data_IF_695029564639
#
_entry.id   IF_695029564639
#
_cell.length_a   1.000
_cell.length_b   1.000
_cell.length_c   1.000
_cell.angle_alpha   90.00
_cell.angle_beta   90.00
_cell.angle_gamma   90.00
#
_symmetry.space_group_name_H-M   'P 1'
#
loop_
_entity.id
_entity.type
_entity.pdbx_description
1 polymer ?
#
# COMPACT_ATOMS: atom_id res chain seq x y z
N UNK A 1 -29.51 24.03 -39.54
CA UNK A 1 -30.25 23.17 -38.30
C UNK A 1 -29.37 22.23 -37.42
N UNK A 2 -29.81 22.34 -36.01
CA UNK A 2 -28.73 22.36 -35.02
C UNK A 2 -28.80 21.02 -34.78
N UNK A 3 -27.72 20.48 -34.59
CA UNK A 3 -27.15 19.51 -33.33
C UNK A 3 -26.04 18.72 -33.91
N UNK A 4 -24.64 18.76 -33.11
CA UNK A 4 -24.15 19.33 -31.54
C UNK A 4 -22.93 18.65 -31.24
N UNK A 5 -21.86 19.00 -31.14
CA UNK A 5 -20.31 18.56 -30.66
C UNK A 5 -20.77 17.99 -29.66
N UNK A 6 -20.72 16.71 -29.48
CA UNK A 6 -19.95 16.03 -27.95
C UNK A 6 -19.02 15.96 -28.07
N UNK A 7 -17.76 17.00 -27.41
CA UNK A 7 -16.86 16.49 -26.64
C UNK A 7 -16.98 15.05 -26.13
N UNK A 8 -15.67 14.41 -26.82
CA UNK A 8 -15.27 13.13 -26.14
C UNK A 8 -14.14 13.52 -25.08
N UNK A 9 -14.70 13.78 -23.71
CA UNK A 9 -13.56 13.63 -22.89
C UNK A 9 -13.24 12.49 -22.44
N UNK A 10 -11.82 12.25 -23.30
CA UNK A 10 -10.73 11.46 -22.46
C UNK A 10 -10.07 11.77 -21.13
N UNK A 11 -11.19 11.38 -20.07
CA UNK A 11 -10.71 11.52 -18.80
C UNK A 11 -9.79 10.29 -18.47
N UNK A 12 -8.24 10.09 -19.09
CA UNK A 12 -7.51 9.58 -18.38
C UNK A 12 -6.62 10.58 -18.19
N UNK A 13 -6.23 11.76 -17.40
CA UNK A 13 -5.22 12.65 -16.82
C UNK A 13 -5.72 12.89 -15.51
N UNK A 14 -5.20 12.40 -14.36
CA UNK A 14 -4.71 13.09 -13.19
C UNK A 14 -5.08 11.86 -12.12
N UNK A 15 -4.02 11.34 -11.25
CA UNK A 15 -3.06 11.83 -10.49
C UNK A 15 -1.50 11.35 -10.65
N UNK A 16 -1.00 12.52 -11.42
CA UNK A 16 1.05 12.69 -11.80
C UNK A 16 0.98 13.94 -11.19
N UNK A 17 0.83 14.02 -9.93
CA UNK A 17 0.60 15.38 -9.90
C UNK A 17 -0.03 16.03 -8.26
N UNK A 18 0.87 15.36 -7.41
CA UNK A 18 1.08 16.30 -6.26
C UNK A 18 2.80 15.43 -5.42
N UNK A 19 4.23 15.34 -6.66
CA UNK A 19 5.28 14.98 -5.83
C UNK A 19 5.72 16.86 -5.46
N UNK A 20 5.15 17.46 -4.48
CA UNK A 20 5.44 18.51 -3.88
C UNK A 20 5.69 18.39 -2.72
N UNK A 21 6.93 18.10 -2.59
CA UNK A 21 8.07 17.76 -0.90
C UNK A 21 7.73 19.88 -0.89
N UNK A 22 7.12 19.64 0.25
CA UNK A 22 6.51 21.05 0.95
C UNK A 22 7.50 21.07 1.57
N UNK A 23 9.21 21.75 1.14
CA UNK A 23 10.25 22.68 1.86
C UNK A 23 9.20 23.80 2.19
N UNK A 24 9.71 24.16 3.53
CA UNK A 24 9.92 25.33 4.31
C UNK A 24 9.31 26.24 5.22
N UNK A 25 10.15 26.63 5.94
CA UNK A 25 10.22 27.55 7.03
C UNK A 25 9.96 26.95 8.57
N UNK A 26 11.23 26.79 9.47
CA UNK A 26 11.27 27.36 10.65
C UNK A 26 12.41 28.22 10.50
N UNK A 27 11.73 29.41 10.99
CA UNK A 27 12.04 30.82 11.60
C UNK A 27 12.52 30.66 13.21
N UNK A 28 13.52 31.44 13.83
CA UNK A 28 14.18 31.90 14.79
C UNK A 28 12.75 31.49 16.03
N UNK A 29 12.43 30.73 16.73
CA UNK A 29 12.00 30.45 17.64
C UNK A 29 12.49 29.82 18.82
N UNK A 30 12.92 29.82 20.61
CA UNK A 30 14.03 28.95 21.07
C UNK A 30 14.43 27.75 21.03
N UNK A 31 15.51 27.13 21.29
CA UNK A 31 15.59 26.01 20.94
C UNK A 31 14.65 24.57 20.99
N UNK A 32 14.05 24.78 22.18
CA UNK A 32 12.60 23.74 22.65
C UNK A 32 11.68 24.14 22.05
N UNK A 33 11.34 24.88 21.19
CA UNK A 33 10.18 25.50 20.53
C UNK A 33 10.57 24.69 19.27
N UNK A 34 11.42 24.96 18.48
CA UNK A 34 11.96 24.20 17.05
C UNK A 34 11.82 22.69 17.40
N UNK A 35 12.60 22.00 18.76
CA UNK A 35 12.50 20.74 18.91
C UNK A 35 10.87 20.15 18.45
N UNK A 36 10.09 20.53 19.20
CA UNK A 36 8.47 20.34 18.83
C UNK A 36 8.24 20.13 17.93
N UNK A 37 8.76 21.63 17.28
CA UNK A 37 8.28 21.61 15.85
C UNK A 37 8.69 20.49 15.12
N UNK A 38 9.99 19.98 15.09
CA UNK A 38 10.60 19.22 14.48
C UNK A 38 9.91 18.22 14.45
N UNK A 39 9.68 17.56 15.65
CA UNK A 39 8.62 16.48 16.05
C UNK A 39 7.58 16.01 15.48
N UNK A 40 6.61 17.49 15.22
CA UNK A 40 5.40 17.58 14.32
C UNK A 40 5.96 16.95 13.12
N UNK A 41 6.78 17.63 12.70
CA UNK A 41 7.07 17.70 11.48
C UNK A 41 7.30 15.77 10.64
N UNK A 42 8.53 15.35 12.08
CA UNK A 42 7.96 13.76 11.63
C UNK A 42 7.24 13.24 11.83
N UNK A 43 6.26 13.15 12.94
CA UNK A 43 4.68 12.31 13.07
C UNK A 43 4.21 12.85 11.73
N UNK A 44 3.88 13.93 10.97
CA UNK A 44 3.59 14.29 10.01
C UNK A 44 4.35 13.56 8.64
N UNK A 45 5.41 13.12 8.80
CA UNK A 45 6.01 12.63 7.45
C UNK A 45 6.02 10.93 7.59
N UNK A 46 5.86 10.87 8.97
CA UNK A 46 5.60 9.20 9.18
C UNK A 46 4.10 9.00 8.77
N UNK A 47 3.47 9.96 9.52
CA UNK A 47 1.64 9.28 8.43
C UNK A 47 1.83 9.70 7.16
N UNK A 48 2.09 10.65 6.35
CA UNK A 48 2.10 10.55 5.09
C UNK A 48 2.57 8.97 4.62
N UNK A 49 3.77 9.06 4.63
CA UNK A 49 4.64 8.09 4.44
C UNK A 49 3.47 6.21 4.72
N UNK A 50 3.12 6.51 5.45
CA UNK A 50 2.45 5.52 6.00
C UNK A 50 1.23 5.34 5.29
N UNK A 51 0.24 6.21 5.18
CA UNK A 51 -1.15 6.45 4.27
C UNK A 51 -0.67 6.50 2.51
N UNK A 52 0.24 6.20 2.46
CA UNK A 52 0.83 6.13 0.35
C UNK A 52 1.11 4.99 0.61
N UNK A 53 2.03 3.82 1.95
CA UNK A 53 1.91 2.58 1.60
C UNK A 53 0.79 1.50 1.63
N UNK A 54 -0.28 2.22 2.65
CA UNK A 54 -1.68 1.69 2.80
C UNK A 54 -2.17 2.18 0.88
N UNK A 55 -2.28 2.98 0.67
CA UNK A 55 -2.75 3.71 -0.81
C UNK A 55 -2.21 2.40 -1.91
N UNK A 56 -0.76 2.28 -1.56
CA UNK A 56 -0.30 1.11 -2.99
C UNK A 56 -0.60 -0.39 -1.99
N UNK A 57 -0.85 -0.76 -1.03
CA UNK A 57 -1.57 -1.94 -0.88
C UNK A 57 -3.16 -1.70 -1.50
N UNK A 58 -3.86 -1.06 -1.23
CA UNK A 58 -5.46 -1.08 -1.63
C UNK A 58 -5.10 -0.67 -3.52
N UNK A 59 -3.94 0.00 -4.21
CA UNK A 59 -4.00 -0.08 -5.76
C UNK A 59 -3.81 -2.07 -5.91
N UNK A 60 -2.91 -2.42 -5.15
CA UNK A 60 -2.60 -3.76 -5.62
C UNK A 60 -3.53 -5.04 -5.58
N UNK A 61 -4.48 -4.63 -4.57
CA UNK A 61 -5.59 -5.49 -4.18
C UNK A 61 -6.59 -4.50 -5.39
N UNK A 62 -6.57 -3.77 -6.10
CA UNK A 62 -7.72 -3.25 -7.18
C UNK A 62 -7.21 -3.56 -8.12
N UNK A 63 -6.08 -3.77 -8.49
CA UNK A 63 -5.47 -4.66 -9.80
C UNK A 63 -5.61 -6.06 -9.41
N UNK A 64 -5.61 -6.79 -8.52
CA UNK A 64 -5.94 -7.94 -8.35
C UNK A 64 -6.83 -8.41 -9.42
N UNK A 65 -8.45 -7.49 -9.11
CA UNK A 65 -9.43 -7.65 -9.64
C UNK A 65 -9.92 -6.70 -10.81
N UNK A 66 -9.44 -6.33 -11.44
CA UNK A 66 -9.28 -5.74 -12.51
C UNK A 66 -9.16 -6.24 -13.74
N UNK A 67 -10.53 -6.44 -14.48
CA UNK A 67 -10.29 -7.35 -15.76
C UNK A 67 -9.44 -6.41 -16.60
N UNK A 68 -8.82 -7.06 -17.69
CA UNK A 68 -8.10 -6.87 -18.89
C UNK A 68 -8.56 -5.48 -19.31
N UNK A 69 -7.60 -4.57 -19.83
CA UNK A 69 -8.05 -3.12 -19.91
C UNK A 69 -8.68 -3.50 -22.06
N UNK A 70 -9.76 -3.46 -22.12
CA UNK A 70 -9.68 -3.47 -23.41
C UNK A 70 -10.31 -2.22 -24.53
N UNK A 71 -9.95 -2.34 -25.66
CA UNK A 71 -10.91 -1.50 -26.66
C UNK A 71 -12.13 -1.17 -26.82
N UNK A 72 -12.38 -0.68 -26.87
CA UNK A 72 -14.65 -0.80 -27.39
C UNK A 72 -14.69 -1.54 -28.49
N UNK A 73 -13.99 -1.79 -29.62
CA UNK A 73 -14.05 -2.28 -30.77
C UNK A 73 -13.68 -4.31 -30.37
N UNK A 74 -12.48 -4.37 -29.69
CA UNK A 74 -12.81 -5.22 -28.61
C UNK A 74 -13.63 -5.75 -27.94
N UNK A 75 -14.40 -5.10 -26.79
CA UNK A 75 -15.47 -5.23 -25.77
C UNK A 75 -16.95 -5.66 -26.91
N UNK A 76 -16.87 -4.52 -28.08
CA UNK A 76 -17.98 -5.10 -29.04
C UNK A 76 -17.83 -6.58 -29.85
N UNK A 77 -17.00 -6.70 -30.41
CA UNK A 77 -16.79 -8.09 -30.49
C UNK A 77 -16.91 -9.00 -29.90
N UNK A 78 -16.30 -9.04 -28.27
CA UNK A 78 -16.27 -10.85 -27.62
C UNK A 78 -17.62 -10.13 -26.95
N UNK A 79 -18.68 -8.76 -27.08
CA UNK A 79 -19.98 -9.25 -26.87
C UNK A 79 -20.69 -10.04 -27.86
N UNK A 80 -20.26 -9.45 -28.55
CA UNK A 80 -21.18 -10.19 -30.36
C UNK A 80 -21.26 -11.55 -29.83
N UNK A 81 -20.06 -11.82 -30.22
CA UNK A 81 -19.51 -13.32 -30.11
C UNK A 81 -20.24 -14.17 -28.30
N UNK A 82 -20.30 -13.55 -27.65
CA UNK A 82 -20.81 -14.55 -26.34
C UNK A 82 -22.34 -14.07 -26.49
N UNK A 83 -22.82 -13.27 -27.24
CA UNK A 83 -24.24 -12.97 -27.36
C UNK A 83 -24.69 -14.45 -28.47
N UNK A 84 -23.77 -14.79 -29.43
CA UNK A 84 -24.22 -15.68 -30.42
C UNK A 84 -24.30 -17.12 -29.35
N UNK A 85 -23.32 -17.21 -28.75
CA UNK A 85 -23.06 -18.66 -27.97
C UNK A 85 -23.91 -18.42 -26.70
N UNK A 86 -24.63 -17.23 -26.18
CA UNK A 86 -25.72 -17.65 -25.03
C UNK A 86 -27.05 -17.96 -25.48
N UNK A 87 -27.36 -19.40 -24.58
CA UNK A 87 -27.75 -20.28 -24.83
C UNK A 87 -29.75 -19.55 -23.94
N UNK A 88 -29.24 -18.81 -22.41
CA UNK A 88 -30.64 -18.60 -22.10
C UNK A 88 -31.38 -17.13 -22.66
N UNK A 89 -32.21 -16.65 -21.25
CA UNK A 89 -32.85 -15.56 -21.79
C UNK A 89 -32.15 -14.13 -21.21
N UNK A 90 -32.07 -13.64 -22.24
CA UNK A 90 -31.35 -11.61 -21.61
C UNK A 90 -31.50 -11.26 -20.89
N UNK A 91 -31.59 -10.97 -19.85
CA UNK A 91 -31.44 -9.92 -18.26
C UNK A 91 -30.92 -8.67 -18.21
N UNK A 92 -31.35 -7.75 -17.33
CA UNK A 92 -30.26 -6.85 -17.08
C UNK A 92 -29.08 -7.03 -16.34
N UNK A 93 -29.04 -8.13 -15.62
CA UNK A 93 -28.30 -8.74 -14.82
C UNK A 93 -26.60 -9.52 -15.81
N UNK A 94 -27.30 -10.47 -16.99
CA UNK A 94 -26.30 -10.98 -17.76
C UNK A 94 -25.54 -10.45 -18.43
N UNK A 95 -26.34 -9.26 -19.00
CA UNK A 95 -25.23 -8.06 -20.09
C UNK A 95 -24.62 -7.67 -19.51
N UNK A 96 -23.94 -6.99 -18.75
CA UNK A 96 -22.34 -7.01 -17.83
C UNK A 96 -21.55 -7.82 -18.28
N UNK A 97 -22.03 -9.33 -17.79
CA UNK A 97 -21.37 -10.59 -17.78
C UNK A 97 -20.91 -11.10 -19.48
N UNK A 98 -22.21 -10.10 -19.85
CA UNK A 98 -21.73 -11.32 -21.73
C UNK A 98 -20.65 -10.16 -22.43
N UNK A 99 -20.75 -8.93 -21.60
CA UNK A 99 -19.62 -7.91 -21.91
C UNK A 99 -18.44 -7.63 -21.91
N UNK A 100 -17.89 -8.59 -20.57
CA UNK A 100 -17.16 -8.42 -19.63
C UNK A 100 -17.29 -9.81 -18.78
N UNK A 101 -16.69 -10.59 -19.34
CA UNK A 101 -17.37 -12.25 -18.69
C UNK A 101 -16.10 -12.30 -17.69
N UNK A 102 -14.67 -11.39 -18.17
CA UNK A 102 -13.45 -11.65 -17.04
C UNK A 102 -13.75 -10.76 -15.98
N UNK A 103 -15.12 -9.87 -15.44
CA UNK A 103 -15.29 -8.73 -14.61
C UNK A 103 -15.44 -10.10 -12.98
N UNK A 104 -14.56 -10.10 -12.23
CA UNK A 104 -15.21 -10.52 -11.04
C UNK A 104 -16.10 -9.39 -10.67
N UNK A 105 -17.14 -10.43 -10.45
CA UNK A 105 -18.05 -9.54 -9.19
C UNK A 105 -17.47 -9.95 -7.34
N UNK A 106 -17.00 -9.03 -6.91
CA UNK A 106 -16.16 -9.23 -5.31
C UNK A 106 -17.63 -8.99 -4.72
N UNK A 107 -17.79 -9.50 -3.65
CA UNK A 107 -18.83 -10.00 -2.86
C UNK A 107 -18.90 -7.98 -2.28
N UNK A 108 -20.20 -7.81 -2.21
CA UNK A 108 -19.90 -6.41 -1.77
C UNK A 108 -19.64 -6.46 -0.28
N UNK A 109 -19.71 -7.22 0.82
CA UNK A 109 -19.71 -7.57 2.21
C UNK A 109 -18.21 -7.28 2.32
N UNK A 110 -17.27 -8.19 1.54
CA UNK A 110 -16.35 -8.38 1.48
C UNK A 110 -15.59 -7.02 1.12
N UNK A 111 -16.13 -6.53 -0.05
CA UNK A 111 -15.44 -5.21 -0.30
C UNK A 111 -15.59 -4.08 0.72
N UNK A 112 -16.59 -3.69 0.87
CA UNK A 112 -17.18 -2.57 1.93
C UNK A 112 -16.41 -2.91 3.18
N UNK A 113 -16.00 -3.93 4.03
CA UNK A 113 -15.35 -4.58 4.98
C UNK A 113 -13.46 -4.15 4.34
N UNK A 114 -13.25 -4.71 3.61
CA UNK A 114 -11.84 -3.54 2.96
C UNK A 114 -11.37 -1.84 2.86
N UNK A 115 -12.49 -2.13 2.11
CA UNK A 115 -12.23 -0.07 2.18
C UNK A 115 -12.86 0.37 3.99
N UNK A 116 -13.54 -0.06 4.34
CA UNK A 116 -13.77 0.30 5.86
C UNK A 116 -12.25 0.05 6.82
N UNK A 117 -11.46 -1.69 6.93
CA UNK A 117 -10.16 -1.69 7.25
C UNK A 117 -9.27 -0.61 6.70
N UNK A 118 -9.22 -0.32 5.40
CA UNK A 118 -8.09 0.94 5.11
C UNK A 118 -8.36 2.23 5.67
N UNK A 119 -9.80 2.47 5.63
CA UNK A 119 -10.25 4.05 5.99
C UNK A 119 -9.45 4.12 7.48
N UNK A 120 -9.82 2.97 8.52
CA UNK A 120 -10.03 3.11 9.68
C UNK A 120 -8.02 2.94 10.14
N UNK A 121 -7.28 2.53 8.79
CA UNK A 121 -5.97 2.32 9.12
C UNK A 121 -5.64 3.77 9.15
N UNK A 122 -5.92 4.77 7.88
CA UNK A 122 -5.61 5.85 7.67
C UNK A 122 -6.46 6.65 8.77
N UNK A 123 -7.36 6.35 9.48
CA UNK A 123 -7.30 7.07 10.97
C UNK A 123 -6.93 7.45 11.51
N UNK A 124 -6.50 5.72 11.97
CA UNK A 124 -5.31 5.65 13.25
C UNK A 124 -3.62 6.35 12.88
N UNK A 125 -3.68 6.82 11.56
CA UNK A 125 -1.91 7.82 11.62
C UNK A 125 -2.56 8.81 11.77
N UNK A 126 -3.92 8.98 11.23
CA UNK A 126 -4.35 10.82 11.13
C UNK A 126 -4.49 11.05 12.76
N UNK A 127 -5.35 10.41 13.39
CA UNK A 127 -5.05 10.60 14.84
C UNK A 127 -3.95 10.37 15.40
N UNK A 128 -2.94 9.86 15.35
CA UNK A 128 -1.47 9.86 15.51
C UNK A 128 -0.95 11.24 15.29
N UNK A 129 -1.03 11.99 13.99
CA UNK A 129 -0.01 12.89 13.68
C UNK A 129 -0.78 13.82 14.47
N UNK A 130 -2.20 14.11 14.83
CA UNK A 130 -2.96 15.24 15.36
C UNK A 130 -2.85 15.30 17.16
N UNK A 131 -1.99 14.09 17.62
CA UNK A 131 -1.13 14.29 18.88
C UNK A 131 -0.54 15.82 19.06
N UNK A 132 -0.24 15.61 17.77
CA UNK A 132 1.35 16.78 18.07
C UNK A 132 0.81 17.72 17.11
N UNK A 133 -0.40 18.15 16.74
CA UNK A 133 -0.67 19.45 16.36
C UNK A 133 -1.18 20.34 17.58
N UNK A 134 -1.55 19.91 18.24
CA UNK A 134 -2.45 20.79 19.68
C UNK A 134 -0.82 20.92 20.97
N UNK A 135 0.65 20.67 20.67
CA UNK A 135 1.68 20.95 20.73
C UNK A 135 1.85 22.11 20.63
N UNK A 136 1.74 23.06 21.77
CA UNK A 136 1.74 24.94 21.72
C UNK A 136 0.95 25.66 22.69
N UNK A 137 -0.86 24.81 22.51
CA UNK A 137 -1.93 25.65 23.08
C UNK A 137 -1.77 24.53 24.57
N UNK A 138 -1.89 24.22 25.14
CA UNK A 138 -1.77 23.36 26.44
C UNK A 138 -0.57 22.91 26.66
N UNK A 139 0.04 22.34 25.97
CA UNK A 139 1.58 21.76 25.97
C UNK A 139 2.40 22.18 26.11
N UNK A 140 2.98 22.98 26.85
CA UNK A 140 4.43 24.43 26.04
C UNK A 140 5.91 23.58 25.54
N UNK A 141 5.73 22.22 25.79
CA UNK A 141 7.10 21.79 25.54
C UNK A 141 6.75 20.39 25.17
N UNK A 142 5.92 20.10 24.78
CA UNK A 142 5.32 18.61 24.03
C UNK A 142 5.47 17.26 24.90
N UNK A 143 6.13 17.44 26.21
CA UNK A 143 6.42 16.40 27.51
C UNK A 143 4.73 15.19 27.68
N UNK A 144 3.69 15.68 27.47
CA UNK A 144 2.51 15.22 27.32
C UNK A 144 2.24 14.73 26.47
N UNK A 145 2.49 15.13 25.21
CA UNK A 145 2.03 14.53 23.87
C UNK A 145 3.04 13.08 23.56
N UNK A 146 4.59 13.79 23.97
CA UNK A 146 5.60 12.67 24.04
C UNK A 146 5.13 11.46 24.45
N UNK A 147 4.70 11.72 25.52
CA UNK A 147 4.27 10.18 26.93
C UNK A 147 2.83 9.41 26.18
N UNK A 148 1.79 10.54 25.77
CA UNK A 148 0.90 9.95 24.67
C UNK A 148 1.19 9.15 23.50
N UNK A 149 1.67 9.74 22.64
CA UNK A 149 2.61 9.18 21.24
C UNK A 149 3.15 7.97 21.60
N UNK A 150 4.35 7.92 21.91
CA UNK A 150 5.18 6.53 22.27
C UNK A 150 4.72 5.02 21.78
N UNK A 151 3.57 5.10 23.05
CA UNK A 151 2.95 3.58 23.14
C UNK A 151 2.10 3.38 21.70
N UNK A 152 1.40 5.12 21.72
CA UNK A 152 0.69 4.70 20.17
C UNK A 152 1.60 4.28 18.68
N UNK A 153 2.45 5.12 18.70
CA UNK A 153 3.50 5.17 17.73
C UNK A 153 4.21 3.49 17.81
N UNK A 154 4.26 2.96 18.53
CA UNK A 154 4.42 1.69 18.54
C UNK A 154 3.31 0.30 18.07
N UNK A 155 2.35 0.59 18.41
CA UNK A 155 1.42 -0.03 18.11
C UNK A 155 1.04 0.41 16.55
N UNK A 156 1.50 1.30 16.48
CA UNK A 156 1.15 1.88 14.52
C UNK A 156 2.48 1.27 13.78
N UNK A 157 3.60 1.29 14.21
CA UNK A 157 4.70 0.64 13.67
C UNK A 157 4.44 -1.23 13.67
N UNK A 158 3.98 -1.38 15.15
CA UNK A 158 4.13 -2.82 14.88
C UNK A 158 2.91 -3.77 13.69
N UNK A 159 1.86 -2.83 13.12
CA UNK A 159 0.56 -2.80 12.27
C UNK A 159 1.51 -2.80 11.12
N UNK A 160 1.90 -1.48 10.59
CA UNK A 160 2.70 -1.34 9.83
C UNK A 160 3.75 -2.57 8.96
N UNK A 161 4.09 -3.16 10.11
CA UNK A 161 5.56 -3.69 10.09
C UNK A 161 4.66 -4.99 9.91
N UNK A 162 3.70 -5.93 10.37
CA UNK A 162 2.61 -7.02 10.00
C UNK A 162 2.15 -7.01 8.40
N UNK A 163 1.97 -5.71 8.29
CA UNK A 163 1.37 -5.39 6.63
C UNK A 163 2.79 -5.63 5.60
N UNK A 164 3.88 -4.92 5.65
CA UNK A 164 4.73 -4.88 4.89
C UNK A 164 5.58 -6.64 5.04
N UNK A 165 5.43 -7.38 6.13
CA UNK A 165 5.76 -8.62 6.00
C UNK A 165 4.68 -9.32 5.04
N UNK A 166 3.79 -9.23 5.14
CA UNK A 166 2.01 -10.29 4.84
C UNK A 166 2.17 -9.83 3.14
N UNK A 167 2.71 -8.76 3.00
CA UNK A 167 3.04 -8.36 1.48
C UNK A 167 4.24 -8.99 0.86
N UNK A 168 5.30 -8.74 1.61
CA UNK A 168 6.72 -9.43 1.41
C UNK A 168 6.91 -11.33 1.34
N UNK A 169 5.48 -11.48 1.85
CA UNK A 169 5.64 -13.02 1.94
C UNK A 169 4.37 -13.55 0.61
N UNK A 170 3.53 -12.88 0.95
CA UNK A 170 2.39 -13.49 0.13
C UNK A 170 2.05 -12.01 -1.01
N UNK A 171 2.59 -11.66 -2.01
CA UNK A 171 2.27 -10.45 -2.51
C UNK A 171 0.57 -10.99 -3.14
N UNK A 172 0.04 -9.63 -3.25
CA UNK A 172 -1.42 -10.01 -4.59
C UNK A 172 -1.03 -10.15 -5.57
N UNK A 173 -1.74 -11.28 -6.66
CA UNK A 173 -1.30 -10.87 -7.68
C UNK A 173 -2.57 -10.68 -8.75
N UNK A 174 -2.24 -10.54 -10.29
CA UNK A 174 -3.23 -10.05 -10.99
C UNK A 174 -4.52 -10.82 -11.25
N UNK A 175 -5.00 -11.56 -10.45
CA UNK A 175 -5.31 -13.00 -10.67
C UNK A 175 -6.59 -13.52 -11.98
N UNK A 176 -7.60 -11.76 -12.36
CA UNK A 176 -8.39 -11.38 -13.03
C UNK A 176 -7.59 -11.80 -14.30
N UNK A 177 -6.77 -11.01 -14.49
CA UNK A 177 -5.92 -10.84 -16.00
C UNK A 177 -5.06 -12.28 -16.08
N UNK A 178 -4.56 -12.97 -14.72
CA UNK A 178 -3.99 -14.31 -15.32
C UNK A 178 -4.65 -14.74 -15.19
N UNK A 179 -5.65 -15.13 -15.34
CA UNK A 179 -7.30 -16.30 -15.74
C UNK A 179 -7.67 -16.27 -17.20
N UNK A 180 -7.64 -14.99 -17.64
CA UNK A 180 -8.02 -14.57 -19.00
C UNK A 180 -6.82 -15.09 -19.98
N UNK A 181 -5.42 -14.63 -19.10
CA UNK A 181 -4.46 -15.17 -20.22
C UNK A 181 -4.29 -16.60 -20.24
N UNK A 182 -4.46 -17.77 -18.87
CA UNK A 182 -4.58 -18.95 -18.65
C UNK A 182 -6.02 -19.82 -19.80
N UNK A 183 -7.29 -19.26 -20.02
CA UNK A 183 -8.05 -18.87 -20.75
C UNK A 183 -7.88 -19.05 -22.11
N UNK A 184 -7.11 -18.10 -22.46
CA UNK A 184 -7.15 -17.82 -23.67
C UNK A 184 -6.01 -18.54 -24.36
N UNK A 185 -4.92 -19.00 -24.12
CA UNK A 185 -3.97 -20.27 -24.06
C UNK A 185 -4.83 -21.19 -24.54
N UNK A 186 -5.59 -21.50 -23.59
CA UNK A 186 -6.34 -23.03 -23.90
C UNK A 186 -7.35 -23.34 -24.98
N UNK A 187 -7.89 -21.70 -25.27
CA UNK A 187 -8.74 -21.39 -26.18
C UNK A 187 -7.40 -21.82 -27.68
N UNK A 188 -6.46 -21.04 -27.62
CA UNK A 188 -5.36 -21.22 -28.94
C UNK A 188 -4.72 -22.77 -29.03
N UNK A 189 -4.76 -23.79 -27.88
CA UNK A 189 -4.37 -25.31 -27.50
C UNK A 189 -5.57 -26.23 -28.42
N UNK A 190 -6.48 -25.67 -27.57
CA UNK A 190 -7.54 -26.31 -27.90
C UNK A 190 -7.95 -26.30 -29.69
N UNK A 191 -7.63 -25.51 -30.02
CA UNK A 191 -7.85 -24.84 -31.33
C UNK A 191 -7.27 -26.00 -32.97
N UNK A 192 -7.93 -26.90 -32.82
CA UNK A 192 -7.34 -27.45 -33.92
C UNK A 192 -7.05 -27.35 -35.60
N UNK A 193 -8.43 -26.23 -35.47
CA UNK A 193 -9.14 -26.10 -37.36
C UNK A 193 -8.09 -24.65 -37.37
N UNK A 194 -6.87 -24.16 -36.55
CA UNK A 194 -6.38 -22.66 -37.17
C UNK A 194 -5.01 -23.43 -37.58
N UNK A 195 -4.66 -22.47 -38.72
CA UNK A 195 -2.99 -23.59 -39.34
C UNK A 195 -1.87 -22.83 -38.06
N UNK A 196 -0.92 -23.74 -38.75
CA UNK A 196 0.12 -23.71 -37.87
C UNK A 196 1.14 -22.24 -37.62
N UNK A 197 0.76 -21.65 -38.60
CA UNK A 197 1.67 -20.03 -38.91
C UNK A 197 0.76 -19.26 -38.30
N UNK A 198 -0.41 -19.47 -38.01
CA UNK A 198 -1.34 -18.45 -37.27
C UNK A 198 -1.33 -18.83 -35.75
N UNK A 199 -1.54 -20.21 -35.53
CA UNK A 199 -1.28 -20.45 -34.13
C UNK A 199 0.17 -20.20 -32.94
N UNK A 200 1.01 -20.38 -34.23
CA UNK A 200 2.02 -19.50 -33.67
C UNK A 200 2.54 -18.36 -33.66
N UNK A 201 1.81 -17.09 -34.56
CA UNK A 201 1.30 -16.33 -33.92
C UNK A 201 0.92 -15.51 -32.88
N UNK A 202 -0.82 -16.16 -32.78
CA UNK A 202 -0.94 -15.75 -31.34
C UNK A 202 -0.48 -16.58 -30.27
N UNK A 203 0.15 -17.84 -29.84
CA UNK A 203 0.80 -18.13 -29.01
C UNK A 203 2.15 -16.59 -28.47
N UNK A 204 3.09 -16.41 -29.61
CA UNK A 204 3.88 -15.64 -29.48
C UNK A 204 3.25 -13.83 -28.89
N UNK A 205 1.91 -13.47 -29.46
CA UNK A 205 1.10 -12.50 -28.76
C UNK A 205 0.48 -12.61 -27.64
N UNK A 206 0.22 -14.12 -27.34
CA UNK A 206 0.18 -14.36 -25.73
C UNK A 206 1.20 -14.17 -24.81
N UNK A 207 2.25 -14.76 -25.38
CA UNK A 207 3.89 -14.54 -24.60
C UNK A 207 4.14 -13.49 -24.07
N UNK A 208 4.11 -12.36 -25.29
CA UNK A 208 4.04 -11.01 -24.75
C UNK A 208 2.76 -10.37 -23.98
N UNK A 209 1.91 -10.66 -24.09
CA UNK A 209 1.15 -10.43 -23.01
C UNK A 209 1.18 -11.37 -21.26
N UNK A 210 1.89 -11.98 -21.27
CA UNK A 210 2.38 -12.99 -20.45
C UNK A 210 3.47 -12.36 -19.29
N UNK A 211 4.31 -11.47 -20.04
CA UNK A 211 5.50 -10.99 -20.11
C UNK A 211 5.30 -9.38 -19.12
N UNK A 212 4.35 -9.24 -20.36
CA UNK A 212 3.94 -7.51 -19.29
C UNK A 212 3.25 -8.06 -18.52
N UNK A 213 2.58 -8.80 -18.15
CA UNK A 213 1.86 -8.94 -16.44
C UNK A 213 2.43 -9.43 -15.76
N UNK A 214 3.42 -10.38 -15.67
CA UNK A 214 4.38 -10.24 -14.90
C UNK A 214 5.50 -9.02 -14.66
N UNK A 215 5.78 -8.01 -15.50
CA UNK A 215 6.28 -6.74 -15.05
C UNK A 215 5.72 -5.98 -14.07
N UNK A 216 3.85 -5.46 -15.00
CA UNK A 216 3.11 -5.39 -14.32
C UNK A 216 3.05 -5.58 -12.75
N UNK A 217 2.71 -6.89 -12.25
CA UNK A 217 2.67 -7.32 -10.79
C UNK A 217 4.02 -6.62 -10.20
N UNK A 218 5.23 -7.29 -11.03
CA UNK A 218 6.62 -6.75 -10.19
C UNK A 218 6.72 -5.28 -10.05
N UNK A 219 6.16 -4.54 -11.06
CA UNK A 219 6.67 -2.86 -10.65
C UNK A 219 5.45 -2.40 -9.66
N UNK A 220 4.34 -3.12 -9.48
CA UNK A 220 3.36 -2.49 -8.54
C UNK A 220 3.82 -3.26 -7.01
N UNK A 221 4.26 -4.47 -7.39
CA UNK A 221 4.95 -4.97 -6.00
C UNK A 221 6.29 -4.49 -5.37
N UNK A 222 6.84 -4.32 -6.31
CA UNK A 222 8.10 -3.62 -5.55
C UNK A 222 7.58 -2.43 -4.99
N UNK A 223 6.92 -1.34 -5.79
CA UNK A 223 6.46 -0.35 -5.39
C UNK A 223 5.89 0.00 -4.22
N UNK A 224 4.91 -0.81 -3.57
CA UNK A 224 4.05 -0.97 -2.32
C UNK A 224 5.26 -1.36 -1.27
N UNK A 225 6.04 -2.46 -1.44
CA UNK A 225 7.23 -2.75 -0.79
C UNK A 225 7.99 -1.59 -0.12
N UNK A 226 8.14 -0.98 -1.29
CA UNK A 226 9.33 0.15 -1.35
C UNK A 226 8.55 1.02 -0.20
N UNK A 227 7.43 2.04 -0.59
CA UNK A 227 6.32 2.76 0.66
C UNK A 227 6.22 1.71 2.13
N UNK A 228 6.07 0.91 1.83
CA UNK A 228 6.13 0.23 3.52
C UNK A 228 7.37 0.30 4.43
N UNK A 229 8.64 -0.03 3.40
CA UNK A 229 9.96 0.04 4.04
C UNK A 229 9.97 1.19 4.55
N UNK A 230 10.05 2.43 3.47
CA UNK A 230 10.43 3.66 3.86
C UNK A 230 9.38 4.14 4.77
N UNK A 231 8.03 4.13 5.07
CA UNK A 231 6.82 4.02 6.12
C UNK A 231 7.53 3.46 7.60
N UNK A 232 8.23 2.36 7.45
CA UNK A 232 8.60 1.94 8.53
C UNK A 232 10.34 2.71 8.85
N UNK A 233 10.76 2.89 8.21
CA UNK A 233 11.82 3.58 8.79
C UNK A 233 11.70 4.88 9.79
N UNK A 234 10.67 5.73 8.74
CA UNK A 234 10.39 7.15 9.32
C UNK A 234 9.58 6.91 10.64
N UNK A 235 8.81 5.62 10.48
CA UNK A 235 8.61 5.30 11.93
C UNK A 235 9.39 4.89 13.31
N UNK A 236 10.75 4.38 12.69
CA UNK A 236 11.87 4.18 13.95
C UNK A 236 12.39 5.49 13.93
N UNK A 237 12.72 6.20 13.60
CA UNK A 237 13.24 7.20 13.56
C UNK A 237 12.12 8.23 14.28
N UNK A 238 11.13 8.29 13.90
CA UNK A 238 10.51 8.91 15.43
C UNK A 238 10.12 8.59 16.66
N UNK A 239 10.56 7.22 16.54
CA UNK A 239 10.18 6.33 17.67
C UNK A 239 11.46 6.61 18.68
N UNK A 240 12.68 7.39 17.87
CA UNK A 240 13.91 7.06 18.22
C UNK A 240 14.11 8.92 18.94
N UNK A 241 13.31 9.61 18.18
CA UNK A 241 12.94 11.03 18.48
C UNK A 241 12.22 11.18 19.71
N UNK A 242 11.20 10.12 20.01
CA UNK A 242 10.48 10.42 20.90
C UNK A 242 11.23 9.89 22.04
N UNK A 243 11.37 9.14 22.13
CA UNK A 243 12.17 8.20 23.36
C UNK A 243 13.37 8.60 23.26
N UNK A 244 14.11 9.58 22.48
CA UNK A 244 15.01 10.37 23.42
C UNK A 244 14.88 12.08 23.38
N UNK A 245 13.48 12.49 23.45
CA UNK A 245 13.42 14.03 23.61
C UNK A 245 14.05 14.27 24.66
N UNK A 246 14.17 13.90 25.83
CA UNK A 246 14.97 14.63 26.88
C UNK A 246 16.54 15.06 26.62
N UNK A 247 16.76 14.15 25.56
CA UNK A 247 18.53 14.07 24.94
C UNK A 247 19.02 14.83 24.08
N UNK A 248 18.26 14.65 23.12
CA UNK A 248 18.17 15.01 21.59
C UNK A 248 18.59 16.70 21.42
N UNK A 249 19.47 17.01 20.50
CA UNK A 249 19.42 18.58 20.63
C UNK A 249 18.33 18.58 19.04
N UNK A 250 18.22 19.84 18.89
CA UNK A 250 17.33 20.76 17.74
C UNK A 250 17.96 20.19 16.53
N UNK A 251 19.28 20.54 16.86
CA UNK A 251 20.19 20.00 15.09
C UNK A 251 19.98 18.74 14.75
N UNK A 252 20.10 17.63 15.68
CA UNK A 252 19.71 16.07 15.76
C UNK A 252 18.78 15.32 15.18
N UNK A 253 17.14 16.09 15.39
CA UNK A 253 16.30 15.91 15.18
C UNK A 253 16.05 16.18 14.27
N UNK A 254 16.74 17.40 13.25
CA UNK A 254 16.71 18.29 11.87
C UNK A 254 17.74 17.37 11.26
N UNK A 255 18.66 16.84 11.49
CA UNK A 255 19.96 15.47 10.83
C UNK A 255 18.79 14.71 10.56
N UNK A 256 17.78 13.78 11.71
CA UNK A 256 17.01 12.57 11.73
C UNK A 256 16.42 13.02 10.39
N UNK A 257 15.28 13.53 10.51
CA UNK A 257 14.28 14.25 9.42
C UNK A 257 15.39 13.88 7.94
N UNK A 258 16.48 14.84 7.89
CA UNK A 258 17.15 14.78 6.26
C UNK A 258 17.97 13.22 6.13
N UNK A 259 18.35 12.74 7.36
CA UNK A 259 18.77 11.29 7.15
C UNK A 259 17.65 10.33 6.52
N UNK A 260 16.64 10.32 6.94
CA UNK A 260 14.95 10.07 7.06
C UNK A 260 14.92 9.95 5.46
N UNK A 261 14.81 11.32 5.05
CA UNK A 261 14.51 11.77 3.85
C UNK A 261 15.40 11.09 2.82
N UNK A 262 16.49 10.96 3.01
CA UNK A 262 17.66 10.35 1.76
C UNK A 262 17.28 8.84 2.13
N UNK A 263 17.22 8.12 3.19
CA UNK A 263 16.86 6.71 3.33
C UNK A 263 15.56 6.27 2.54
N UNK A 264 14.74 7.48 2.22
CA UNK A 264 13.31 7.46 1.24
C UNK A 264 14.20 7.35 0.03
N UNK A 265 14.58 8.15 -0.38
CA UNK A 265 15.42 8.25 -1.76
C UNK A 265 16.29 6.72 -1.91
N UNK A 266 16.98 6.59 -1.32
CA UNK A 266 17.91 5.08 -1.63
C UNK A 266 16.99 3.94 -1.54
N UNK A 267 15.84 4.07 -0.98
CA UNK A 267 14.65 2.93 -0.70
C UNK A 267 14.43 2.62 -2.35
N UNK A 268 14.83 3.44 -3.29
CA UNK A 268 14.34 4.04 -4.70
C UNK A 268 15.07 3.09 -5.63
N UNK A 269 16.31 2.97 -4.94
CA UNK A 269 17.95 1.91 -5.77
C UNK A 269 17.34 0.52 -5.17
N UNK A 270 16.72 0.00 -4.61
CA UNK A 270 16.94 -1.12 -3.79
C UNK A 270 15.97 -2.09 -4.71
N UNK A 271 16.73 -3.37 -4.80
CA UNK A 271 16.18 -4.35 -5.63
C UNK A 271 15.04 -4.93 -4.81
N UNK A 272 14.28 -6.09 -5.50
CA UNK A 272 13.28 -6.15 -4.56
C UNK A 272 13.38 -7.50 -3.45
N UNK A 273 14.96 -8.42 -3.37
CA UNK A 273 15.21 -9.23 -2.69
C UNK A 273 15.72 -8.10 -1.51
N UNK A 274 16.33 -7.28 -1.50
CA UNK A 274 16.95 -6.02 -0.16
C UNK A 274 15.75 -5.29 0.46
N UNK A 275 14.39 -4.90 -0.54
CA UNK A 275 12.94 -4.87 -0.14
C UNK A 275 12.31 -5.82 0.76
N UNK A 276 12.34 -7.34 0.33
CA UNK A 276 11.72 -7.94 1.26
C UNK A 276 12.41 -8.22 2.18
N UNK A 277 13.88 -8.03 2.38
CA UNK A 277 14.67 -8.47 3.90
C UNK A 277 14.17 -7.11 5.00
N UNK A 278 14.49 -5.87 4.07
CA UNK A 278 13.94 -4.79 4.85
C UNK A 278 12.54 -5.10 6.02
N UNK A 279 11.79 -5.41 4.73
CA UNK A 279 10.40 -5.54 5.29
C UNK A 279 10.34 -6.70 6.38
N UNK A 280 10.74 -7.66 6.03
CA UNK A 280 11.03 -8.61 7.03
C UNK A 280 11.46 -8.34 8.63
N UNK A 281 12.36 -7.66 8.36
CA UNK A 281 13.18 -7.23 9.91
C UNK A 281 12.60 -6.27 10.51
N UNK A 282 11.82 -5.50 10.07
CA UNK A 282 10.64 -4.35 10.62
C UNK A 282 10.06 -4.89 11.57
N UNK A 283 9.61 -5.58 11.29
CA UNK A 283 8.63 -6.36 13.15
C UNK A 283 9.88 -6.73 13.74
N UNK A 284 10.67 -7.67 13.73
CA UNK A 284 11.84 -7.47 14.41
C UNK A 284 12.01 -6.38 14.89
N UNK A 285 12.60 -5.56 14.43
CA UNK A 285 13.35 -3.76 14.61
C UNK A 285 12.18 -3.11 16.26
N UNK A 286 10.94 -3.33 15.31
CA UNK A 286 9.65 -2.98 16.46
C UNK A 286 9.48 -3.61 17.46
N UNK A 287 10.01 -4.80 17.58
CA UNK A 287 9.59 -6.34 19.17
C UNK A 287 11.20 -5.76 19.89
N UNK A 288 11.99 -5.46 19.06
CA UNK A 288 13.61 -5.13 20.16
C UNK A 288 13.61 -3.72 20.79
N UNK A 289 12.78 -2.97 19.92
CA UNK A 289 12.40 -1.53 20.87
C UNK A 289 11.78 -1.57 21.89
N UNK A 290 10.72 -2.49 22.08
CA UNK A 290 9.45 -3.10 22.85
C UNK A 290 10.49 -3.46 24.42
N UNK A 291 11.39 -4.61 24.19
CA UNK A 291 12.08 -5.11 25.01
C UNK A 291 13.20 -3.86 25.84
N UNK A 292 13.34 -3.38 24.93
CA UNK A 292 14.49 -2.04 25.46
C UNK A 292 13.62 -0.97 26.20
N UNK A 293 12.88 -0.35 25.36
CA UNK A 293 11.36 0.14 26.23
C UNK A 293 11.23 -0.52 27.88
N UNK A 294 10.66 -1.51 27.95
CA UNK A 294 10.57 -2.24 29.23
C UNK A 294 11.29 -2.07 30.21
N UNK A 295 12.58 -2.24 29.96
CA UNK A 295 13.67 -2.57 30.94
C UNK A 295 13.99 -1.42 32.02
N UNK A 296 13.57 -0.34 32.17
CA UNK A 296 13.44 0.99 32.47
C UNK A 296 12.32 0.40 33.61
N UNK A 297 11.27 0.14 33.72
CA UNK A 297 10.44 -0.06 34.64
C UNK A 297 10.22 -2.13 34.88
N UNK A 298 11.56 -1.84 35.93
CA UNK A 298 11.65 -3.59 36.49
C UNK A 298 10.60 -3.28 38.28
N UNK A 299 9.64 -4.33 38.12
CA UNK A 299 9.52 -5.40 39.29
C UNK A 299 8.34 -5.91 39.23
N UNK A 300 8.22 -7.57 39.12
CA UNK A 300 7.39 -8.67 39.80
C UNK A 300 6.24 -9.38 38.27
N UNK A 301 7.74 -10.14 38.24
CA UNK A 301 6.44 -11.53 37.90
C UNK A 301 5.38 -11.99 39.28
N UNK A 302 4.71 -12.96 39.16
CA UNK A 302 4.23 -13.76 38.29
C UNK A 302 2.77 -14.01 37.92
N UNK A 303 2.83 -15.56 37.69
CA UNK A 303 2.92 -16.43 36.21
C UNK A 303 1.37 -16.89 35.26
N UNK A 304 1.65 -17.24 34.51
CA UNK A 304 0.95 -17.42 33.48
C UNK A 304 0.54 -18.72 33.62
N UNK A 305 -0.58 -19.44 33.68
CA UNK A 305 -0.76 -21.14 33.74
C UNK A 305 -0.05 -21.80 32.47
N UNK A 306 0.69 -22.51 32.39
CA UNK A 306 0.68 -23.47 31.27
C UNK A 306 -0.72 -24.54 30.86
N UNK A 307 -1.45 -24.14 29.95
CA UNK A 307 -2.07 -25.59 29.45
C UNK A 307 -1.41 -26.05 27.89
N UNK A 308 -0.63 -27.57 28.57
CA UNK A 308 -0.38 -28.76 27.78
C UNK A 308 -1.25 -29.06 26.82
N UNK A 309 -0.59 -29.27 25.73
CA UNK A 309 -1.44 -29.85 24.63
C UNK A 309 -2.50 -31.34 24.51
N UNK A 310 -3.51 -31.20 24.02
CA UNK A 310 -4.71 -32.48 24.09
C UNK A 310 -4.36 -32.56 22.64
N UNK A 311 -3.83 -34.01 22.53
CA UNK A 311 -4.28 -34.89 21.08
C UNK A 311 -5.36 -35.46 21.12
N UNK A 312 -6.15 -35.14 20.91
CA UNK A 312 -6.79 -36.31 19.72
C UNK A 312 -7.36 -35.79 18.11
#
# INVERSE_FOLDING_TARGET
MQTGEIRVQNTIIKKCGQRGMVLLMLGLLAACAQKADALKLSAHQFSLAADKAITSLDDMRTAEFAAPAQSTDAQQAEFIANLNDFTGTLTASNIPVLINPDAITIDPDVNAKWEQDMANLRSDYQRFDAIFTDIGEDDLFGIGAIHKAGPILRKLRSQLAALGQTLGTTPPVFLVRRNALVAAINKIHNDKTTSADTRTGQIRAWWQQWQQLQADEQQSYQTALQDFVSAGQLGAQLQDQISNYSKISTQSVLKDIDDGLNFVAENRELGIKQLKHKAGTMLLQTLADQEMGAGNAATKTPPFPQNKPVTQ
#
